data_IF_641076712542
#
_entry.id   IF_641076712542
#
_cell.length_a   1.000
_cell.length_b   1.000
_cell.length_c   1.000
_cell.angle_alpha   90.00
_cell.angle_beta   90.00
_cell.angle_gamma   90.00
#
_symmetry.space_group_name_H-M   'P 1'
#
loop_
_entity.id
_entity.type
_entity.pdbx_description
1 polymer ?
#
# COMPACT_ATOMS: atom_id res chain seq x y z
N UNK A 1 45.28 15.33 -11.32
CA UNK A 1 43.70 16.19 -11.66
C UNK A 1 44.22 17.78 -11.36
N UNK A 2 44.58 18.69 -12.34
CA UNK A 2 44.67 20.23 -12.00
C UNK A 2 43.60 20.49 -11.36
N UNK A 3 43.78 21.02 -10.52
CA UNK A 3 43.16 21.75 -9.89
C UNK A 3 42.54 23.39 -10.69
N UNK A 4 41.90 23.45 -11.28
CA UNK A 4 41.45 24.65 -11.64
C UNK A 4 40.57 25.55 -10.64
N UNK A 5 41.33 26.48 -10.53
CA UNK A 5 40.40 27.23 -9.55
C UNK A 5 39.62 27.91 -10.43
N UNK A 6 37.94 28.01 -9.83
CA UNK A 6 36.68 28.00 -10.41
C UNK A 6 36.33 29.96 -10.37
N UNK A 7 36.24 30.51 -11.24
CA UNK A 7 35.89 31.72 -10.86
C UNK A 7 34.78 31.91 -10.13
N UNK A 8 34.83 33.26 -9.47
CA UNK A 8 34.09 33.83 -8.65
C UNK A 8 32.81 33.63 -9.83
N UNK A 9 31.36 33.92 -8.91
CA UNK A 9 30.99 33.60 -7.86
C UNK A 9 31.20 32.19 -7.52
N UNK A 10 31.79 31.31 -8.53
CA UNK A 10 31.68 29.58 -8.13
C UNK A 10 32.37 29.02 -7.46
N UNK A 11 32.00 28.40 -6.42
CA UNK A 11 32.58 27.57 -5.37
C UNK A 11 32.13 25.69 -5.72
N UNK A 12 33.48 24.81 -4.97
CA UNK A 12 32.89 23.55 -4.80
C UNK A 12 31.51 23.38 -4.89
N UNK A 13 30.74 22.44 -4.99
CA UNK A 13 29.67 21.71 -4.23
C UNK A 13 29.92 21.48 -2.97
N UNK A 14 29.28 22.35 -1.72
CA UNK A 14 29.66 21.44 -0.17
C UNK A 14 29.01 20.08 0.04
N UNK A 15 27.86 19.70 -0.95
CA UNK A 15 27.16 18.61 -0.46
C UNK A 15 27.80 17.34 -1.42
N UNK A 16 27.93 17.25 -2.96
CA UNK A 16 28.85 16.17 -3.34
C UNK A 16 30.38 16.27 -3.10
N UNK A 17 30.93 17.76 -3.24
CA UNK A 17 32.48 17.86 -3.59
C UNK A 17 33.07 17.87 -4.67
N UNK A 18 32.38 17.57 -5.75
CA UNK A 18 31.84 16.35 -7.34
C UNK A 18 32.15 17.64 -8.68
N UNK A 19 31.32 18.75 -8.17
CA UNK A 19 30.92 19.78 -9.23
C UNK A 19 31.16 21.72 -8.86
N UNK A 20 30.71 22.00 -9.60
CA UNK A 20 31.06 23.74 -9.22
C UNK A 20 29.24 24.01 -9.03
N UNK A 21 29.23 24.10 -7.71
CA UNK A 21 27.94 25.05 -7.32
C UNK A 21 27.81 26.67 -7.03
N UNK A 22 27.01 26.98 -7.73
CA UNK A 22 26.64 28.94 -7.51
C UNK A 22 25.92 28.80 -5.57
N UNK A 23 26.30 29.82 -4.85
CA UNK A 23 25.87 30.67 -3.49
C UNK A 23 24.39 30.34 -3.44
N UNK A 24 23.45 29.28 -2.69
CA UNK A 24 22.43 29.47 -2.55
C UNK A 24 22.45 30.61 -0.99
N UNK A 25 21.97 31.93 -1.33
CA UNK A 25 21.34 32.51 -0.22
C UNK A 25 20.06 32.56 0.25
N UNK A 26 19.94 31.81 1.06
CA UNK A 26 18.25 31.88 1.76
C UNK A 26 18.05 33.61 2.82
N UNK A 27 19.04 33.76 3.18
CA UNK A 27 19.10 35.50 3.24
C UNK A 27 19.74 36.52 3.10
N UNK A 28 18.70 37.72 2.67
CA UNK A 28 20.24 38.77 1.74
C UNK A 28 21.44 39.12 2.58
N UNK A 29 22.55 39.07 1.84
CA UNK A 29 23.51 39.45 2.25
C UNK A 29 24.31 38.71 2.91
N UNK A 30 24.07 37.58 3.54
CA UNK A 30 24.39 36.33 3.97
C UNK A 30 25.11 35.47 3.06
N UNK A 31 26.15 35.25 2.52
CA UNK A 31 27.07 33.73 1.72
C UNK A 31 26.01 32.94 2.20
N UNK A 32 25.57 32.45 1.48
CA UNK A 32 24.95 30.73 1.92
C UNK A 32 26.19 29.71 1.30
N UNK A 33 25.56 28.40 1.39
CA UNK A 33 26.31 27.38 0.99
C UNK A 33 26.54 27.75 -0.24
N UNK A 34 27.46 27.10 -1.25
CA UNK A 34 27.77 26.65 -2.24
C UNK A 34 26.80 25.38 -3.11
N UNK A 35 26.42 25.39 -3.76
CA UNK A 35 25.69 24.15 -4.37
C UNK A 35 25.50 24.16 -5.91
N UNK A 36 25.58 23.07 -6.60
CA UNK A 36 25.44 22.77 -7.83
C UNK A 36 23.70 22.10 -8.05
N UNK A 37 23.58 22.70 -9.26
CA UNK A 37 21.96 22.26 -9.69
C UNK A 37 21.79 21.26 -9.21
N UNK A 38 22.10 20.11 -9.57
CA UNK A 38 21.66 18.43 -8.77
C UNK A 38 21.47 18.32 -7.56
N UNK A 39 22.36 18.80 -6.62
CA UNK A 39 22.62 18.48 -5.09
C UNK A 39 21.07 19.64 -4.31
N UNK A 40 21.40 21.01 -5.35
CA UNK A 40 19.84 21.67 -4.81
C UNK A 40 18.86 21.24 -4.74
N UNK A 41 18.65 21.35 -6.58
CA UNK A 41 17.59 20.56 -6.73
C UNK A 41 16.68 19.24 -6.07
N UNK A 42 17.67 18.03 -5.52
CA UNK A 42 17.26 17.30 -4.74
C UNK A 42 17.12 17.99 -3.33
N UNK A 43 18.17 18.49 -2.53
CA UNK A 43 17.29 19.47 -1.36
C UNK A 43 16.16 20.20 -1.71
N UNK A 44 15.78 20.94 -2.90
CA UNK A 44 14.60 21.23 -2.66
C UNK A 44 13.25 20.29 -2.87
N UNK A 45 13.59 19.29 -3.44
CA UNK A 45 12.50 18.35 -4.06
C UNK A 45 12.24 17.17 -2.49
N UNK A 46 13.36 16.92 -1.54
CA UNK A 46 13.31 16.09 -0.86
C UNK A 46 12.51 17.13 0.13
N UNK A 47 12.95 18.66 0.34
CA UNK A 47 11.97 19.43 1.30
C UNK A 47 10.76 19.47 1.24
N UNK A 48 10.32 19.32 0.19
CA UNK A 48 8.63 19.55 -0.49
C UNK A 48 7.94 18.72 -0.27
N UNK A 49 8.96 16.94 -0.48
CA UNK A 49 8.35 15.74 -0.39
C UNK A 49 8.02 15.89 1.48
N UNK A 50 8.90 15.91 2.16
CA UNK A 50 8.68 16.00 3.47
C UNK A 50 8.20 17.11 4.11
N UNK A 51 7.52 18.23 3.52
CA UNK A 51 6.38 18.98 4.00
C UNK A 51 5.07 18.32 3.65
N UNK A 52 5.35 18.15 2.30
CA UNK A 52 4.02 17.30 1.72
C UNK A 52 3.60 16.07 2.50
N UNK A 53 4.53 15.24 3.20
CA UNK A 53 4.37 14.29 3.96
C UNK A 53 3.69 14.50 5.44
N UNK A 54 4.99 15.78 6.07
CA UNK A 54 4.27 15.84 7.56
C UNK A 54 2.94 16.58 7.35
N UNK A 55 2.34 17.75 6.30
CA UNK A 55 1.24 18.33 5.53
C UNK A 55 -0.25 16.89 6.28
N UNK A 56 0.56 15.86 5.40
CA UNK A 56 -0.77 14.77 5.04
C UNK A 56 -0.60 13.74 6.89
N UNK A 57 0.12 13.45 7.34
CA UNK A 57 0.46 12.64 8.45
C UNK A 57 -0.04 13.29 9.97
N UNK A 58 0.63 14.75 9.91
CA UNK A 58 0.73 15.44 11.38
C UNK A 58 -0.53 15.71 11.42
N UNK A 59 -1.68 15.51 11.44
CA UNK A 59 -3.24 15.91 12.02
C UNK A 59 -3.09 14.53 12.27
N UNK A 60 -2.68 13.56 11.97
CA UNK A 60 -3.01 12.00 12.50
C UNK A 60 -2.72 12.15 13.21
N UNK A 61 -0.99 11.98 13.15
CA UNK A 61 -0.26 11.78 14.49
C UNK A 61 0.09 12.69 15.59
N UNK A 62 -0.63 14.02 15.49
CA UNK A 62 -0.76 14.99 16.19
C UNK A 62 -2.03 14.18 17.34
N UNK A 63 -3.15 14.28 16.47
CA UNK A 63 -4.69 13.26 17.27
C UNK A 63 -4.37 11.97 18.19
N UNK A 64 -3.52 11.43 17.72
CA UNK A 64 -3.06 10.16 18.31
C UNK A 64 -2.11 10.56 19.97
N UNK A 65 -1.28 11.27 19.61
CA UNK A 65 -0.08 12.00 20.59
C UNK A 65 -0.81 12.68 21.42
N UNK A 66 -2.33 13.59 21.35
CA UNK A 66 -3.24 14.34 21.69
C UNK A 66 -3.91 13.53 22.53
N UNK A 67 -4.60 12.64 22.42
CA UNK A 67 -5.27 11.10 23.06
C UNK A 67 -4.71 10.49 24.05
N UNK A 68 -3.39 9.97 23.51
CA UNK A 68 -2.55 9.12 24.76
C UNK A 68 -2.39 9.74 25.85
N UNK A 69 -1.69 11.29 25.54
CA UNK A 69 -1.07 12.38 26.49
C UNK A 69 -2.35 12.51 27.59
N UNK A 70 -3.68 13.13 27.12
CA UNK A 70 -4.92 13.08 27.53
C UNK A 70 -5.45 11.74 28.46
N UNK A 71 -4.69 10.44 28.35
CA UNK A 71 -5.01 9.53 28.88
C UNK A 71 -4.03 8.97 30.24
N UNK A 72 -3.15 9.97 30.12
CA UNK A 72 -1.64 9.69 31.21
C UNK A 72 -0.03 9.01 30.93
N UNK A 73 0.06 9.20 29.67
CA UNK A 73 0.74 8.84 28.94
C UNK A 73 1.49 9.72 28.88
N UNK A 74 3.44 9.85 29.04
CA UNK A 74 4.28 11.11 28.90
C UNK A 74 4.84 11.34 27.35
N UNK A 75 5.07 12.45 27.03
CA UNK A 75 5.88 12.52 25.53
C UNK A 75 6.72 12.03 25.61
N UNK A 76 7.89 11.41 26.92
CA UNK A 76 8.69 10.82 26.57
C UNK A 76 8.45 9.40 26.40
N UNK A 77 7.33 8.54 26.87
CA UNK A 77 6.71 7.52 26.65
C UNK A 77 6.37 7.46 25.10
N UNK A 78 5.50 8.42 24.39
CA UNK A 78 5.11 8.62 23.25
C UNK A 78 5.90 8.46 22.41
N UNK A 79 6.96 8.78 22.44
CA UNK A 79 8.30 9.08 21.51
C UNK A 79 9.08 7.96 22.13
N UNK A 80 9.47 7.29 22.73
CA UNK A 80 9.86 5.61 23.00
C UNK A 80 9.20 4.61 22.44
N UNK A 81 8.00 4.87 22.21
CA UNK A 81 7.34 3.88 21.70
C UNK A 81 7.41 4.61 19.88
N UNK A 82 7.53 5.54 19.33
CA UNK A 82 7.60 5.93 17.60
C UNK A 82 8.89 5.98 17.45
N UNK A 83 9.95 5.79 18.10
CA UNK A 83 11.15 5.76 18.53
C UNK A 83 11.43 4.14 17.98
N UNK A 84 10.77 3.01 18.29
CA UNK A 84 10.63 1.80 18.80
C UNK A 84 10.11 1.04 17.79
N UNK A 85 8.62 2.59 16.85
CA UNK A 85 8.02 1.58 15.98
C UNK A 85 8.84 2.17 14.22
N UNK A 86 9.78 3.20 14.88
CA UNK A 86 10.55 4.31 13.00
C UNK A 86 11.89 3.44 13.47
N UNK A 87 12.62 3.45 14.60
CA UNK A 87 13.67 2.66 14.80
C UNK A 87 13.97 1.28 14.27
N UNK A 88 13.09 0.48 14.23
CA UNK A 88 13.28 -1.07 13.72
C UNK A 88 13.22 -0.64 11.80
N UNK A 89 13.39 0.39 11.65
CA UNK A 89 14.39 -0.10 9.94
C UNK A 89 15.85 0.26 9.91
N UNK A 90 15.93 0.46 11.24
CA UNK A 90 17.96 0.80 11.06
C UNK A 90 18.69 -0.84 10.97
N UNK A 91 17.99 -1.60 10.63
CA UNK A 91 18.97 -2.88 10.41
C UNK A 91 18.34 -3.72 8.73
N UNK A 92 18.41 -4.05 8.30
CA UNK A 92 18.09 -4.45 7.07
C UNK A 92 17.72 -5.62 6.48
N UNK A 93 18.01 -6.47 7.71
CA UNK A 93 18.50 -8.32 7.58
C UNK A 93 17.13 -8.80 8.57
N UNK A 94 16.47 -8.47 9.70
CA UNK A 94 15.29 -8.49 10.47
C UNK A 94 14.41 -8.06 10.08
N UNK A 95 13.97 -7.08 9.55
CA UNK A 95 12.83 -5.88 9.73
C UNK A 95 11.23 -6.79 9.19
N UNK A 96 10.95 -7.49 8.82
CA UNK A 96 9.90 -8.43 8.32
C UNK A 96 9.66 -9.07 9.54
N UNK A 97 10.51 -10.15 9.86
CA UNK A 97 10.50 -10.98 11.50
C UNK A 97 9.73 -10.23 11.94
N UNK A 98 10.68 -9.38 12.78
CA UNK A 98 10.54 -8.02 13.61
C UNK A 98 9.03 -7.54 13.70
N UNK A 99 8.54 -7.22 12.48
CA UNK A 99 7.33 -6.56 12.30
C UNK A 99 6.40 -7.01 12.69
N UNK A 100 5.98 -9.15 12.08
CA UNK A 100 5.52 -9.52 12.02
C UNK A 100 5.21 -10.17 13.42
N UNK A 101 6.09 -9.80 14.26
CA UNK A 101 5.98 -10.54 15.91
C UNK A 101 5.92 -9.06 16.66
N UNK A 102 6.27 -8.37 16.51
CA UNK A 102 5.96 -6.91 17.10
C UNK A 102 4.03 -6.93 16.93
N UNK A 103 3.87 -7.11 15.24
CA UNK A 103 2.34 -6.76 15.16
C UNK A 103 1.13 -7.88 16.12
N UNK A 104 2.46 -9.40 16.10
CA UNK A 104 1.17 -10.20 16.68
C UNK A 104 1.69 -10.01 18.96
N UNK A 105 2.76 -9.34 19.28
CA UNK A 105 2.64 -8.75 20.22
C UNK A 105 1.44 -7.48 20.47
N UNK A 106 1.34 -6.72 20.01
CA UNK A 106 0.29 -5.42 20.20
C UNK A 106 -1.59 -6.43 19.70
N UNK A 107 -1.08 -6.90 19.14
CA UNK A 107 -2.80 -7.80 18.82
C UNK A 107 -3.30 -8.80 20.26
N UNK A 108 -2.23 -8.86 21.19
CA UNK A 108 -2.24 -9.87 22.29
C UNK A 108 -2.30 -9.16 23.37
N UNK A 109 -1.67 -7.82 23.52
CA UNK A 109 -1.60 -6.92 24.41
C UNK A 109 -2.79 -6.02 24.40
N UNK A 110 -3.45 -5.42 23.26
CA UNK A 110 -4.13 -4.83 23.02
C UNK A 110 -5.57 -5.44 22.20
N UNK A 111 -6.54 -6.48 23.19
CA UNK A 111 -7.46 -7.13 22.31
C UNK A 111 -8.30 -5.29 22.09
N UNK A 112 -9.04 -5.44 20.71
CA UNK A 112 -10.14 -4.62 20.22
C UNK A 112 -10.92 -4.32 21.45
N UNK A 113 -11.65 -3.08 21.99
CA UNK A 113 -12.32 -2.88 22.86
C UNK A 113 -14.34 -3.61 22.75
N UNK A 114 -14.48 -4.34 23.31
CA UNK A 114 -15.54 -4.82 23.26
C UNK A 114 -16.76 -4.11 22.62
N UNK A 115 -16.84 -2.75 22.56
CA UNK A 115 -17.51 -1.41 21.55
C UNK A 115 -16.55 -0.52 21.63
N UNK A 116 -16.97 -0.35 19.93
CA UNK A 116 -15.80 0.67 19.26
C UNK A 116 -17.49 2.13 19.47
N UNK A 117 -16.65 3.04 19.11
CA UNK A 117 -17.68 4.18 19.05
C UNK A 117 -18.41 4.12 17.58
N UNK A 118 -19.58 4.43 17.83
CA UNK A 118 -20.57 3.74 16.88
C UNK A 118 -20.21 5.36 15.57
N UNK A 119 -19.50 5.68 15.88
CA UNK A 119 -19.68 7.05 14.71
C UNK A 119 -18.76 7.86 13.63
N UNK A 120 -18.16 6.53 13.78
CA UNK A 120 -17.11 6.72 12.81
C UNK A 120 -17.52 5.17 11.79
N UNK A 121 -19.19 5.62 10.53
CA UNK A 121 -19.54 4.87 9.80
C UNK A 121 -18.05 3.95 9.28
N UNK A 122 -17.95 2.74 9.00
CA UNK A 122 -17.12 1.86 8.35
C UNK A 122 -17.30 2.73 6.74
N UNK A 123 -16.02 2.84 5.91
CA UNK A 123 -16.40 2.94 4.67
C UNK A 123 -16.88 1.87 4.02
N UNK A 124 -17.99 1.35 4.51
CA UNK A 124 -18.99 0.84 4.00
C UNK A 124 -19.63 1.00 2.25
N UNK A 125 -18.97 -0.27 1.80
CA UNK A 125 -18.68 -0.46 0.64
C UNK A 125 -20.03 -1.20 0.19
N UNK A 126 -20.89 -0.87 -0.32
CA UNK A 126 -22.68 -1.26 -0.60
C UNK A 126 -22.65 -2.34 -2.10
N UNK A 127 -22.19 -3.46 -2.35
CA UNK A 127 -21.99 -4.23 -2.69
C UNK A 127 -23.76 -4.30 -2.99
N UNK A 128 -24.47 -3.94 -4.44
CA UNK A 128 -25.70 -4.59 -4.85
C UNK A 128 -25.57 -6.10 -5.93
N UNK A 129 -25.62 -7.23 -4.96
CA UNK A 129 -25.54 -8.51 -5.57
C UNK A 129 -26.25 -8.68 -7.11
N UNK A 130 -27.20 -7.86 -7.00
CA UNK A 130 -27.53 -7.81 -8.38
C UNK A 130 -26.92 -7.21 -10.04
N UNK A 131 -26.29 -6.39 -9.41
CA UNK A 131 -25.08 -5.55 -10.07
C UNK A 131 -23.92 -6.55 -10.64
N UNK A 132 -23.78 -7.30 -9.98
CA UNK A 132 -22.24 -7.95 -9.94
C UNK A 132 -22.75 -8.92 -11.27
N UNK A 133 -21.30 -9.69 -11.77
CA UNK A 133 -21.23 -9.99 -13.32
C UNK A 133 -22.21 -11.42 -13.12
N UNK A 134 -22.86 -11.91 -13.48
CA UNK A 134 -23.20 -13.55 -13.67
C UNK A 134 -22.15 -14.60 -14.51
N UNK A 135 -21.65 -15.26 -13.88
CA UNK A 135 -20.63 -16.30 -14.61
C UNK A 135 -21.38 -17.21 -14.95
N UNK A 136 -20.80 -17.39 -15.88
CA UNK A 136 -22.11 -18.49 -17.03
C UNK A 136 -21.33 -19.99 -17.53
N UNK A 137 -20.09 -19.41 -17.72
CA UNK A 137 -19.23 -20.55 -18.56
C UNK A 137 -17.76 -20.44 -18.00
N UNK A 138 -16.74 -21.73 -17.49
CA UNK A 138 -15.31 -21.67 -17.75
C UNK A 138 -15.17 -22.10 -18.55
N UNK A 139 -13.71 -21.49 -19.41
CA UNK A 139 -12.52 -21.94 -20.57
C UNK A 139 -11.33 -22.10 -19.98
N UNK A 140 -11.03 -23.00 -20.40
CA UNK A 140 -9.96 -23.46 -20.00
C UNK A 140 -8.42 -22.09 -20.95
N UNK A 141 -7.40 -22.33 -20.27
CA UNK A 141 -6.33 -21.68 -20.54
C UNK A 141 -5.66 -21.67 -22.04
N UNK A 142 -5.92 -21.10 -23.15
CA UNK A 142 -5.27 -21.14 -24.22
C UNK A 142 -3.93 -20.51 -24.57
N UNK A 143 -2.99 -20.84 -24.60
CA UNK A 143 -1.62 -20.49 -24.47
C UNK A 143 -1.06 -20.12 -26.25
N UNK A 144 -1.85 -20.66 -26.80
CA UNK A 144 -1.76 -20.33 -28.42
C UNK A 144 -2.10 -19.15 -28.89
N UNK A 145 -3.68 -18.78 -28.36
CA UNK A 145 -4.22 -16.94 -28.29
C UNK A 145 -3.94 -16.39 -27.47
N UNK A 146 -2.33 -16.86 -26.32
CA UNK A 146 -2.00 -15.77 -25.69
C UNK A 146 -2.56 -15.78 -24.02
N UNK A 147 -3.58 -16.73 -24.13
CA UNK A 147 -4.40 -16.92 -22.79
C UNK A 147 -3.61 -17.68 -21.96
N UNK A 148 -3.15 -17.30 -21.14
CA UNK A 148 -2.45 -17.76 -19.69
C UNK A 148 -3.49 -18.69 -18.55
N UNK A 149 -4.08 -17.88 -18.47
CA UNK A 149 -5.16 -18.50 -17.35
C UNK A 149 -6.97 -18.94 -17.75
N UNK A 150 -6.82 -19.86 -17.03
CA UNK A 150 -8.49 -20.12 -17.10
C UNK A 150 -9.32 -18.82 -17.18
N UNK A 151 -10.39 -18.86 -18.31
CA UNK A 151 -10.91 -17.68 -17.84
C UNK A 151 -12.56 -18.10 -18.09
N UNK A 152 -13.55 -17.40 -17.62
CA UNK A 152 -15.33 -17.40 -17.09
C UNK A 152 -15.74 -16.22 -18.16
N UNK A 153 -16.65 -16.53 -18.77
CA UNK A 153 -17.79 -16.18 -19.84
C UNK A 153 -18.55 -15.73 -18.91
N UNK A 154 -19.46 -14.04 -18.31
CA UNK A 154 -20.51 -13.97 -17.87
C UNK A 154 -21.75 -13.87 -18.76
N UNK A 155 -22.99 -13.98 -18.08
CA UNK A 155 -23.89 -14.02 -18.71
C UNK A 155 -24.44 -12.79 -20.27
N UNK A 156 -23.15 -12.25 -19.51
CA UNK A 156 -23.22 -10.36 -20.53
C UNK A 156 -22.20 -10.83 -21.55
N UNK A 157 -21.74 -12.23 -22.15
CA UNK A 157 -21.12 -11.92 -22.97
C UNK A 157 -19.56 -11.72 -23.11
N UNK A 158 -18.56 -11.44 -21.70
CA UNK A 158 -17.70 -10.54 -21.41
C UNK A 158 -17.00 -11.91 -20.81
N UNK A 159 -15.87 -11.85 -21.12
CA UNK A 159 -14.73 -12.70 -20.78
C UNK A 159 -13.79 -12.33 -19.12
N UNK A 160 -14.33 -12.58 -18.05
CA UNK A 160 -13.48 -12.38 -16.75
C UNK A 160 -12.64 -13.35 -16.52
N UNK A 161 -11.59 -12.34 -15.75
CA UNK A 161 -10.34 -13.40 -15.23
C UNK A 161 -10.15 -13.53 -13.43
N UNK A 162 -10.14 -14.51 -13.22
CA UNK A 162 -10.08 -14.77 -11.55
C UNK A 162 -9.15 -14.94 -11.79
N UNK A 163 -8.25 -14.24 -10.92
CA UNK A 163 -6.34 -14.35 -10.35
C UNK A 163 -6.46 -15.02 -9.39
N UNK A 164 -5.47 -16.03 -9.24
CA UNK A 164 -4.99 -16.66 -7.92
C UNK A 164 -4.85 -15.62 -7.30
N UNK A 165 -4.81 -16.43 -5.42
CA UNK A 165 -4.67 -15.58 -4.27
C UNK A 165 -5.44 -14.06 -4.15
N UNK A 166 -6.77 -13.75 -4.47
CA UNK A 166 -7.31 -13.03 -4.03
C UNK A 166 -7.81 -13.43 -2.54
N UNK A 167 -8.08 -12.02 -1.83
CA UNK A 167 -8.53 -12.27 -0.32
C UNK A 167 -10.25 -11.93 -0.80
N UNK A 168 -10.78 -13.15 -0.79
CA UNK A 168 -12.49 -12.82 -0.76
C UNK A 168 -13.17 -13.40 0.33
N UNK A 169 -14.67 -12.74 0.20
CA UNK A 169 -15.65 -13.27 0.92
C UNK A 169 -16.55 -14.04 -0.02
N UNK A 170 -16.91 -14.93 0.10
CA UNK A 170 -17.75 -16.38 -0.57
C UNK A 170 -19.49 -16.25 0.64
N UNK A 171 -20.19 -15.63 -0.42
CA UNK A 171 -21.81 -15.88 0.92
C UNK A 171 -22.64 -17.03 -0.45
N UNK A 172 -23.22 -18.09 0.21
CA UNK A 172 -23.97 -19.03 -0.29
C UNK A 172 -25.50 -17.98 -0.50
N UNK A 173 -25.98 -18.60 -1.39
CA UNK A 173 -27.34 -18.41 -1.86
C UNK A 173 -28.27 -18.83 -1.60
N UNK A 174 -29.65 -19.01 -1.38
CA UNK A 174 -30.96 -19.99 -1.29
C UNK A 174 -30.79 -20.94 -2.34
N UNK A 175 -30.97 -20.41 -3.72
CA UNK A 175 -30.78 -20.75 -4.95
C UNK A 175 -29.37 -21.81 -5.19
N UNK A 176 -28.66 -21.89 -4.08
CA UNK A 176 -27.28 -22.64 -4.52
C UNK A 176 -26.38 -21.68 -5.15
N UNK A 177 -26.54 -20.56 -5.28
CA UNK A 177 -25.53 -19.40 -6.13
C UNK A 177 -24.57 -19.31 -5.13
N UNK A 178 -23.56 -19.05 -5.15
CA UNK A 178 -22.14 -18.10 -4.51
C UNK A 178 -22.10 -16.42 -5.04
N UNK A 179 -22.25 -15.80 -4.14
CA UNK A 179 -21.22 -14.29 -4.68
C UNK A 179 -20.42 -14.50 -3.76
N UNK A 180 -19.35 -14.10 -4.95
CA UNK A 180 -17.59 -14.19 -4.48
C UNK A 180 -17.52 -12.58 -4.65
N UNK A 181 -17.01 -12.31 -3.72
CA UNK A 181 -16.76 -10.71 -3.61
C UNK A 181 -15.31 -10.77 -2.96
N UNK A 182 -14.37 -10.04 -3.63
CA UNK A 182 -13.05 -9.39 -3.37
C UNK A 182 -12.72 -8.55 -2.56
N UNK A 183 -12.24 -8.91 -1.52
CA UNK A 183 -12.10 -8.02 -0.65
C UNK A 183 -10.43 -7.14 -0.25
N UNK A 184 -9.44 -7.89 -1.39
CA UNK A 184 -8.00 -7.45 -1.42
C UNK A 184 -6.97 -8.34 -2.28
N UNK A 185 -5.70 -8.46 -2.13
CA UNK A 185 -4.99 -9.17 -2.52
C UNK A 185 -3.55 -9.31 -1.80
N UNK A 186 -3.36 -10.55 -0.92
CA UNK A 186 -2.46 -10.49 0.02
C UNK A 186 -2.30 -9.88 0.93
N UNK A 187 -3.62 -9.65 1.77
CA UNK A 187 -3.25 -8.55 2.43
C UNK A 187 -3.73 -7.25 2.40
N UNK A 188 -3.31 -6.99 1.37
CA UNK A 188 -4.11 -5.13 0.61
C UNK A 188 -5.51 -5.02 0.05
N UNK A 189 -5.91 -4.21 0.92
CA UNK A 189 -7.78 -4.30 0.19
C UNK A 189 -8.00 -3.51 -0.82
N UNK A 190 -7.11 -3.20 -1.62
CA UNK A 190 -7.23 -2.15 -2.97
C UNK A 190 -7.19 -2.95 -4.28
N UNK A 191 -7.89 -4.14 -4.48
CA UNK A 191 -7.79 -5.18 -4.94
C UNK A 191 -9.01 -4.82 -6.63
N UNK A 192 -9.53 -3.70 -6.04
CA UNK A 192 -10.62 -3.02 -7.13
C UNK A 192 -10.42 -2.24 -7.87
N UNK A 193 -9.43 -1.38 -7.70
CA UNK A 193 -9.04 -0.50 -8.44
C UNK A 193 -8.46 -0.72 -9.67
N UNK A 194 -6.98 -2.11 -9.76
CA UNK A 194 -6.07 -2.30 -11.18
C UNK A 194 -6.24 -3.46 -11.44
N UNK A 195 -6.76 -4.87 -11.25
CA UNK A 195 -7.06 -6.13 -11.83
C UNK A 195 -8.43 -6.82 -11.96
N UNK A 196 -9.20 -6.37 -11.33
CA UNK A 196 -10.60 -7.20 -12.12
C UNK A 196 -11.49 -6.66 -12.45
N UNK A 197 -11.49 -5.30 -12.10
CA UNK A 197 -12.73 -4.24 -12.92
C UNK A 197 -13.95 -4.26 -12.04
N UNK A 198 -14.51 -5.63 -11.70
CA UNK A 198 -15.09 -5.74 -11.17
C UNK A 198 -15.49 -6.03 -9.66
N UNK A 199 -16.36 -5.71 -8.67
CA UNK A 199 -16.28 -5.99 -7.08
C UNK A 199 -16.14 -7.38 -6.74
N UNK A 200 -16.93 -8.12 -7.59
CA UNK A 200 -17.00 -9.36 -7.54
C UNK A 200 -17.77 -10.28 -8.75
N UNK A 201 -18.30 -11.58 -8.17
CA UNK A 201 -18.81 -12.81 -9.48
C UNK A 201 -20.41 -12.93 -8.77
N UNK A 202 -21.52 -13.53 -9.31
CA UNK A 202 -22.31 -14.35 -9.20
C UNK A 202 -21.84 -15.63 -9.66
N UNK A 203 -21.97 -16.40 -9.11
CA UNK A 203 -20.80 -17.92 -9.63
C UNK A 203 -22.17 -19.09 -8.93
N UNK A 204 -22.61 -19.52 -10.35
CA UNK A 204 -23.41 -21.17 -10.57
C UNK A 204 -22.29 -21.62 -9.60
N UNK A 205 -23.68 -22.74 -8.99
CA UNK A 205 -23.08 -24.23 -8.60
C UNK A 205 -21.83 -25.38 -9.24
N UNK A 206 -22.23 -25.31 -10.39
CA UNK A 206 -21.83 -25.82 -11.18
C UNK A 206 -20.22 -25.94 -11.39
N UNK A 207 -20.27 -24.39 -11.39
CA UNK A 207 -18.73 -23.22 -11.84
C UNK A 207 -17.83 -23.42 -10.58
N UNK A 208 -18.46 -23.41 -9.31
CA UNK A 208 -17.64 -23.09 -8.38
C UNK A 208 -16.92 -23.83 -7.93
N UNK A 209 -16.59 -25.26 -8.48
CA UNK A 209 -15.05 -25.89 -8.28
C UNK A 209 -14.14 -25.12 -9.58
N UNK A 210 -14.01 -24.40 -10.41
CA UNK A 210 -13.17 -23.99 -11.32
C UNK A 210 -12.95 -22.43 -10.99
N UNK A 211 -14.35 -21.91 -9.98
CA UNK A 211 -13.99 -20.68 -9.54
C UNK A 211 -12.46 -21.19 -8.38
N UNK A 212 -13.15 -22.37 -7.46
CA UNK A 212 -11.86 -22.62 -6.10
C UNK A 212 -10.48 -23.04 -6.80
N UNK A 213 -10.54 -23.70 -8.12
CA UNK A 213 -9.12 -23.66 -8.62
C UNK A 213 -8.53 -22.46 -8.78
N UNK A 214 -9.34 -21.68 -9.88
CA UNK A 214 -8.79 -20.57 -9.94
C UNK A 214 -8.40 -19.58 -8.66
N UNK A 215 -8.61 -19.59 -7.68
CA UNK A 215 -8.35 -18.81 -6.42
C UNK A 215 -7.13 -19.70 -5.72
N UNK A 216 -7.06 -20.91 -6.00
CA UNK A 216 -6.26 -21.57 -5.08
C UNK A 216 -4.84 -21.53 -6.03
N UNK A 217 -4.64 -20.95 -7.33
CA UNK A 217 -4.01 -20.76 -7.91
C UNK A 217 -3.42 -22.54 -8.90
N UNK A 218 -4.28 -23.00 -8.78
CA UNK A 218 -3.46 -24.72 -8.85
C UNK A 218 -3.32 -24.78 -10.58
N UNK A 219 -3.64 -23.57 -11.73
CA UNK A 219 -3.42 -23.96 -12.96
C UNK A 219 -2.06 -22.81 -12.73
N UNK A 220 -1.81 -22.18 -12.33
CA UNK A 220 -0.46 -21.26 -12.07
C UNK A 220 0.91 -22.23 -12.10
N UNK A 221 0.74 -23.45 -11.79
CA UNK A 221 1.63 -23.98 -11.55
C UNK A 221 2.88 -23.51 -11.05
N UNK A 222 2.95 -23.22 -9.42
CA UNK A 222 3.15 -22.54 -8.35
C UNK A 222 3.36 -23.76 -7.43
N UNK A 223 4.32 -24.52 -7.12
CA UNK A 223 4.74 -25.45 -5.92
C UNK A 223 4.53 -24.52 -4.53
N UNK A 224 3.59 -25.15 -3.81
CA UNK A 224 2.72 -24.85 -2.56
C UNK A 224 4.36 -24.71 -1.36
#
# INVERSE_FOLDING_TARGET
>A
MTTATLPAPWAVCEDCGKAAGLPISHVPGVPGAFMCVACYTWHRNVNAATAQLEAMTGPVVGAWAAQWTRAGLSDEDLQSITDSLTGADMAEDFGDAYRARALRYLRRSHRVPATMPEDVPPARETVDPAALPLLAQCRPADPAHGIRARYFIGANGQAYTIHATPDTLTLPQPDGMRLLIFTGWRGVTRFHDRVSGAPGYRVPAHLWADVEAALSGEDEGRPA
#
